data_IF_423452630625
#
_entry.id   IF_423452630625
#
_cell.length_a   1.000
_cell.length_b   1.000
_cell.length_c   1.000
_cell.angle_alpha   90.00
_cell.angle_beta   90.00
_cell.angle_gamma   90.00
#
_symmetry.space_group_name_H-M   'P 1'
#
loop_
_entity.id
_entity.type
_entity.pdbx_description
1 polymer ?
#
# COMPACT_ATOMS: atom_id res chain seq x y z
N UNK A 1 20.86 10.42 -9.50
CA UNK A 1 20.35 11.27 -8.46
C UNK A 1 20.31 10.61 -7.58
N UNK A 2 20.76 11.37 -5.94
CA UNK A 2 19.99 11.20 -4.64
C UNK A 2 17.89 12.10 -4.94
N UNK A 3 17.40 11.24 -4.80
CA UNK A 3 15.91 11.46 -4.19
C UNK A 3 16.07 12.52 -2.87
N UNK A 4 15.71 13.48 -3.42
CA UNK A 4 15.34 14.97 -2.10
C UNK A 4 14.04 15.43 -1.81
N UNK A 5 13.68 14.94 -0.37
CA UNK A 5 12.39 15.74 -0.13
C UNK A 5 12.70 16.76 0.92
N UNK A 6 11.45 17.88 1.09
CA UNK A 6 11.70 18.56 1.99
C UNK A 6 10.60 18.49 2.98
N UNK A 7 11.17 18.60 4.19
CA UNK A 7 10.29 18.17 5.66
C UNK A 7 9.59 19.62 6.16
N UNK A 8 8.56 19.63 6.31
CA UNK A 8 8.29 20.41 7.03
C UNK A 8 7.37 20.22 8.51
N UNK A 9 7.81 20.85 9.67
CA UNK A 9 7.85 20.74 10.64
C UNK A 9 7.54 21.91 11.78
N UNK A 10 7.31 22.08 12.39
CA UNK A 10 6.80 23.16 13.51
C UNK A 10 7.93 23.02 14.59
N UNK A 11 8.07 21.59 15.23
CA UNK A 11 9.26 21.01 16.18
C UNK A 11 10.49 21.18 15.31
N UNK A 12 11.91 22.26 15.49
CA UNK A 12 12.69 22.07 15.22
C UNK A 12 13.68 20.75 15.79
N UNK A 13 13.18 20.55 16.79
CA UNK A 13 14.48 19.68 17.02
C UNK A 13 13.97 17.92 17.17
N UNK A 14 12.82 17.74 17.36
CA UNK A 14 12.21 16.40 16.80
C UNK A 14 12.46 16.57 15.29
N UNK A 15 12.05 17.57 14.03
CA UNK A 15 12.57 17.23 13.01
C UNK A 15 13.86 16.88 12.81
N UNK A 16 15.09 17.21 13.52
CA UNK A 16 16.34 16.96 12.99
C UNK A 16 16.57 15.89 13.50
N UNK A 17 15.92 14.64 14.46
CA UNK A 17 15.96 13.60 14.83
C UNK A 17 15.76 12.81 13.17
N UNK A 18 14.31 12.74 13.13
CA UNK A 18 13.55 12.55 11.93
C UNK A 18 14.19 12.86 10.68
N UNK A 19 14.98 13.77 10.35
CA UNK A 19 15.60 13.86 9.04
C UNK A 19 16.81 13.27 9.00
N UNK A 20 17.52 13.05 10.21
CA UNK A 20 19.01 12.32 10.56
C UNK A 20 18.57 10.98 10.33
N UNK A 21 17.52 10.41 10.60
CA UNK A 21 17.09 8.86 10.39
C UNK A 21 16.76 8.82 8.65
N UNK A 22 16.24 9.55 8.14
CA UNK A 22 16.00 9.47 6.81
C UNK A 22 17.40 9.46 6.19
N UNK A 23 17.99 10.55 6.25
CA UNK A 23 19.66 10.62 5.40
C UNK A 23 20.27 9.41 6.18
N UNK A 24 20.26 9.18 7.14
CA UNK A 24 21.15 7.64 7.33
C UNK A 24 21.00 6.70 6.71
N UNK A 25 19.84 6.70 6.28
CA UNK A 25 18.80 5.14 5.48
C UNK A 25 18.72 5.91 4.10
N UNK A 26 19.87 7.13 3.42
CA UNK A 26 19.54 7.17 1.70
C UNK A 26 18.73 7.88 1.35
N UNK A 27 17.76 8.40 2.16
CA UNK A 27 17.21 9.70 1.59
C UNK A 27 17.07 11.01 1.58
N UNK A 28 17.62 11.57 1.01
CA UNK A 28 18.27 13.34 1.02
C UNK A 28 17.46 14.20 1.79
N UNK A 29 17.22 14.60 2.57
CA UNK A 29 16.23 15.19 3.51
C UNK A 29 16.33 16.44 4.15
N UNK A 30 16.31 17.82 3.34
CA UNK A 30 15.98 18.91 4.41
C UNK A 30 14.62 19.74 4.85
N UNK A 31 15.24 20.30 5.48
CA UNK A 31 14.20 21.06 6.44
C UNK A 31 13.41 22.26 5.74
N UNK A 32 12.39 22.73 5.60
CA UNK A 32 11.85 24.14 5.30
C UNK A 32 11.62 24.88 6.54
N UNK A 33 12.28 26.11 6.83
CA UNK A 33 11.93 27.07 7.77
C UNK A 33 11.38 28.15 8.20
N UNK A 34 9.85 28.36 7.86
CA UNK A 34 9.39 29.77 7.63
C UNK A 34 8.16 29.52 8.46
N UNK A 35 8.29 31.63 8.54
CA UNK A 35 6.99 31.69 9.99
C UNK A 35 5.73 31.78 9.35
N UNK A 36 5.23 32.00 8.33
CA UNK A 36 4.18 32.13 7.42
C UNK A 36 3.66 30.91 6.50
N UNK A 37 2.48 31.17 5.96
CA UNK A 37 2.10 30.11 4.75
C UNK A 37 2.51 30.87 3.39
N UNK A 38 2.44 31.94 3.20
CA UNK A 38 3.22 32.52 1.81
C UNK A 38 4.45 32.50 1.90
N UNK A 39 5.25 32.49 2.93
CA UNK A 39 7.20 32.02 3.33
C UNK A 39 6.97 31.08 2.60
N UNK A 40 6.46 29.82 3.46
CA UNK A 40 6.73 28.21 2.94
C UNK A 40 6.03 28.21 1.52
N UNK A 41 5.29 28.54 0.42
CA UNK A 41 4.88 28.81 -0.59
C UNK A 41 5.81 29.15 -1.62
N UNK A 42 6.19 30.38 -0.98
CA UNK A 42 7.76 31.11 -1.86
C UNK A 42 8.96 30.18 -1.71
N UNK A 43 9.00 29.84 -0.34
CA UNK A 43 9.89 28.91 -0.56
C UNK A 43 10.30 27.70 -1.07
N UNK A 44 9.18 26.98 -1.34
CA UNK A 44 8.84 26.11 -2.04
C UNK A 44 9.18 26.16 -4.06
N UNK A 45 8.53 27.13 -3.93
CA UNK A 45 8.62 27.84 -5.70
C UNK A 45 9.93 27.75 -5.92
N UNK A 46 10.97 28.09 -5.21
CA UNK A 46 12.04 28.77 -5.50
C UNK A 46 13.38 27.36 -5.40
N UNK A 47 12.94 26.14 -4.95
CA UNK A 47 13.40 24.99 -5.01
C UNK A 47 13.45 24.11 -6.26
N UNK A 48 14.30 24.15 -7.12
CA UNK A 48 14.56 23.58 -8.48
C UNK A 48 15.24 21.82 -7.93
N UNK A 49 15.55 21.46 -6.65
CA UNK A 49 16.11 20.41 -6.98
C UNK A 49 15.06 19.08 -5.82
N UNK A 50 14.01 19.33 -6.31
CA UNK A 50 12.87 18.42 -5.38
C UNK A 50 12.44 17.34 -5.93
N UNK A 51 12.13 16.15 -5.10
CA UNK A 51 11.77 15.47 -5.80
C UNK A 51 10.14 15.11 -4.40
N UNK A 52 9.73 15.93 -3.47
CA UNK A 52 8.47 15.53 -2.59
C UNK A 52 8.69 16.49 -1.46
N UNK A 53 7.79 16.13 -0.94
CA UNK A 53 7.24 16.52 0.54
C UNK A 53 7.24 15.73 1.54
N UNK A 54 7.49 15.78 2.86
CA UNK A 54 7.32 15.35 4.28
C UNK A 54 6.47 16.19 4.79
N UNK A 55 5.18 16.32 5.27
CA UNK A 55 4.51 17.30 5.88
C UNK A 55 4.21 17.02 7.07
N UNK A 56 4.10 17.30 8.64
CA UNK A 56 3.70 16.98 9.57
C UNK A 56 2.36 17.79 9.73
N UNK A 57 1.24 17.04 10.32
CA UNK A 57 0.05 17.02 10.15
C UNK A 57 -0.43 18.42 11.08
N UNK A 58 0.22 18.50 12.62
CA UNK A 58 -0.01 19.56 13.47
C UNK A 58 1.53 20.67 13.36
N UNK A 59 1.09 21.87 12.38
CA UNK A 59 2.20 22.31 12.25
C UNK A 59 1.56 24.08 13.13
N UNK A 60 0.37 23.75 13.71
CA UNK A 60 -0.53 25.16 14.90
C UNK A 60 -0.37 24.66 16.29
N UNK A 61 0.68 23.54 16.67
CA UNK A 61 1.16 23.64 18.12
C UNK A 61 1.89 24.22 18.60
N UNK A 62 2.00 25.31 19.88
CA UNK A 62 2.97 26.47 20.15
C UNK A 62 4.20 25.69 20.19
N UNK A 63 5.15 25.25 19.73
CA UNK A 63 6.46 25.00 20.08
C UNK A 63 7.12 25.46 21.57
N UNK A 64 7.47 24.62 22.35
CA UNK A 64 8.16 25.05 24.04
C UNK A 64 9.23 25.83 23.16
N UNK A 65 9.21 26.45 22.50
CA UNK A 65 10.05 28.31 21.92
C UNK A 65 9.40 28.81 21.74
N UNK A 66 7.84 28.97 21.29
CA UNK A 66 7.24 30.26 21.17
C UNK A 66 6.58 30.93 20.04
N UNK A 67 6.48 29.71 18.91
CA UNK A 67 6.64 30.22 17.78
C UNK A 67 5.58 28.82 17.45
N UNK A 68 4.25 29.39 16.90
CA UNK A 68 3.01 28.19 16.22
C UNK A 68 3.17 28.78 14.86
N UNK A 69 3.12 27.89 13.58
CA UNK A 69 2.42 27.93 12.45
C UNK A 69 1.17 28.04 12.70
N UNK A 70 0.39 28.87 12.14
CA UNK A 70 -1.02 29.96 11.84
C UNK A 70 -1.63 28.83 11.36
N UNK A 71 -1.54 27.39 10.70
CA UNK A 71 -1.89 26.85 9.82
C UNK A 71 -1.57 25.08 9.87
N UNK A 72 -2.48 24.45 9.53
CA UNK A 72 -2.59 23.00 9.51
C UNK A 72 -1.64 21.96 8.05
N UNK A 73 -0.71 21.06 8.30
CA UNK A 73 -0.23 20.60 7.49
C UNK A 73 -1.17 19.91 6.39
N UNK A 74 -2.45 19.76 6.55
CA UNK A 74 -3.63 19.68 5.58
C UNK A 74 -4.26 21.08 4.53
N UNK A 75 -3.63 22.03 4.77
CA UNK A 75 -4.20 23.16 4.75
C UNK A 75 -3.11 23.43 3.66
N UNK A 76 -1.64 23.39 3.66
CA UNK A 76 -0.74 23.33 3.43
C UNK A 76 -0.84 22.31 2.02
N UNK A 77 -1.00 20.85 2.60
CA UNK A 77 -1.03 20.41 0.97
C UNK A 77 -2.03 20.00 0.44
N UNK A 78 -3.27 20.84 0.72
CA UNK A 78 -4.38 21.31 0.18
C UNK A 78 -3.29 22.90 -1.27
N UNK A 79 -3.24 23.46 -0.44
CA UNK A 79 -2.54 24.54 -1.70
C UNK A 79 -1.21 24.09 -2.30
N UNK A 80 -0.66 23.10 -2.28
CA UNK A 80 0.39 22.88 -2.52
C UNK A 80 -0.59 21.91 -3.69
N UNK A 81 -1.60 20.40 -3.66
CA UNK A 81 -2.09 20.39 -5.06
C UNK A 81 -2.85 21.09 -5.43
N UNK A 82 -3.70 22.97 -5.17
CA UNK A 82 -3.98 23.29 -6.28
C UNK A 82 -3.19 23.90 -7.25
N UNK A 83 -1.66 24.33 -6.85
CA UNK A 83 -1.03 24.60 -7.33
C UNK A 83 -0.50 23.68 -8.39
N UNK A 84 -0.37 22.84 -8.34
CA UNK A 84 -0.06 21.76 -9.34
C UNK A 84 -0.84 21.24 -10.17
N UNK A 85 -2.17 21.74 -10.21
CA UNK A 85 -3.57 21.90 -11.14
C UNK A 85 -3.77 22.83 -11.45
N UNK A 86 -2.75 24.41 -11.27
CA UNK A 86 -3.00 25.18 -11.75
C UNK A 86 -2.64 25.34 -13.03
N UNK A 87 -3.43 26.16 -14.07
CA UNK A 87 -2.95 26.68 -15.22
C UNK A 87 -2.24 27.92 -15.68
N UNK A 88 -2.03 28.30 -14.41
CA UNK A 88 -1.50 30.12 -14.18
C UNK A 88 -0.09 29.39 -14.02
N UNK A 89 0.81 29.80 -15.13
CA UNK A 89 2.35 29.30 -14.98
C UNK A 89 3.16 30.17 -13.45
N UNK A 90 2.66 31.35 -13.34
CA UNK A 90 3.26 32.35 -12.13
C UNK A 90 2.83 31.54 -10.57
N UNK A 91 1.62 30.96 -10.85
CA UNK A 91 0.97 30.32 -9.54
C UNK A 91 1.79 28.87 -9.54
N UNK A 92 1.35 27.98 -10.67
CA UNK A 92 1.71 26.51 -10.56
C UNK A 92 3.14 26.20 -10.16
N UNK A 93 3.30 25.23 -9.62
CA UNK A 93 4.68 24.21 -9.30
C UNK A 93 4.44 22.82 -9.57
N UNK A 94 5.14 22.26 -9.80
CA UNK A 94 5.55 20.58 -10.77
C UNK A 94 5.12 19.82 -9.87
N UNK A 95 4.49 18.57 -10.67
CA UNK A 95 4.01 17.52 -9.35
C UNK A 95 4.52 16.83 -9.01
N UNK A 96 4.64 16.50 -7.64
CA UNK A 96 5.41 16.14 -6.24
C UNK A 96 5.11 15.19 -5.58
N UNK A 97 4.89 14.41 -5.08
CA UNK A 97 4.79 13.38 -3.80
C UNK A 97 4.24 14.53 -2.36
N UNK A 98 3.52 14.10 -1.90
CA UNK A 98 3.37 14.49 -0.58
C UNK A 98 3.58 13.56 0.27
N UNK A 99 4.50 13.51 1.36
CA UNK A 99 3.86 12.22 2.49
C UNK A 99 3.65 13.27 3.53
N UNK A 100 2.96 12.61 4.51
CA UNK A 100 2.10 12.58 5.65
C UNK A 100 3.34 12.24 6.59
N UNK A 101 3.73 12.56 7.18
CA UNK A 101 4.59 12.02 8.67
C UNK A 101 3.97 12.98 10.00
N UNK A 102 2.98 11.82 10.82
CA UNK A 102 2.63 12.72 12.47
C UNK A 102 2.21 11.35 13.05
N UNK A 103 1.95 11.93 14.34
CA UNK A 103 1.72 11.13 15.26
C UNK A 103 0.29 10.17 15.24
N UNK A 104 0.18 8.85 15.52
CA UNK A 104 -0.90 7.60 15.24
C UNK A 104 -2.34 8.50 15.55
N UNK A 105 -2.24 9.04 16.58
CA UNK A 105 -3.05 9.85 17.15
C UNK A 105 -3.61 10.91 16.60
N UNK A 106 -3.06 11.67 15.59
CA UNK A 106 -3.19 12.84 15.51
C UNK A 106 -3.89 12.39 13.67
N UNK A 107 -3.52 11.47 13.23
CA UNK A 107 -3.76 10.63 12.08
C UNK A 107 -5.35 10.19 12.45
N UNK A 108 -5.42 9.41 13.29
CA UNK A 108 -6.86 8.70 14.05
C UNK A 108 -7.89 9.98 14.36
N UNK A 109 -7.83 10.70 14.82
CA UNK A 109 -8.57 11.78 15.39
C UNK A 109 -8.86 13.36 14.56
N UNK A 110 -8.00 13.56 13.54
CA UNK A 110 -7.46 14.73 13.31
C UNK A 110 -7.91 14.82 11.85
N UNK A 111 -7.24 13.91 11.03
CA UNK A 111 -7.88 13.37 9.32
C UNK A 111 -8.89 12.71 8.99
N UNK A 112 -9.76 13.28 8.43
CA UNK A 112 -10.72 12.76 7.46
C UNK A 112 -10.42 12.65 6.42
N UNK A 113 -11.53 11.35 5.79
CA UNK A 113 -11.30 10.51 4.83
C UNK A 113 -10.81 11.69 3.60
N UNK A 114 -10.93 13.00 3.04
CA UNK A 114 -10.71 13.52 2.42
C UNK A 114 -9.27 14.53 2.61
N UNK A 115 -9.09 15.02 4.13
CA UNK A 115 -7.62 14.72 4.57
C UNK A 115 -6.56 13.62 3.80
N UNK A 116 -6.53 12.59 3.60
CA UNK A 116 -6.08 12.09 3.86
C UNK A 116 -5.53 11.24 1.70
N UNK A 117 -6.82 12.09 0.52
CA UNK A 117 -6.43 12.05 0.01
C UNK A 117 -5.46 13.08 -0.69
N UNK A 118 -4.89 14.05 0.39
CA UNK A 118 -4.04 14.94 -0.30
C UNK A 118 -2.23 14.31 0.05
N UNK A 119 -2.29 13.29 0.15
CA UNK A 119 -1.25 12.38 0.76
C UNK A 119 -0.95 11.23 -0.01
N UNK A 120 -0.01 11.07 -0.57
CA UNK A 120 0.25 9.37 -1.51
C UNK A 120 0.50 8.64 -0.43
N UNK A 121 1.32 9.11 0.63
CA UNK A 121 1.42 8.07 1.88
C UNK A 121 1.47 8.54 3.69
N UNK A 122 1.05 8.17 4.25
CA UNK A 122 0.68 8.30 5.15
C UNK A 122 1.61 7.53 6.75
N UNK A 123 2.57 8.07 6.92
CA UNK A 123 3.35 7.20 7.95
C UNK A 123 3.39 8.03 9.44
N UNK A 124 3.12 7.17 10.33
CA UNK A 124 3.01 7.07 11.68
C UNK A 124 4.43 7.52 12.17
N UNK A 125 4.59 8.85 13.03
CA UNK A 125 5.61 8.99 13.85
C UNK A 125 5.98 7.83 14.20
N UNK A 126 5.39 7.07 15.53
CA UNK A 126 5.21 6.20 16.35
C UNK A 126 5.55 4.88 15.78
N UNK A 127 5.81 4.33 14.46
CA UNK A 127 6.14 3.40 13.76
C UNK A 127 7.38 3.70 13.02
N UNK A 128 8.39 4.96 13.10
CA UNK A 128 9.58 5.90 12.65
C UNK A 128 10.94 4.60 14.00
N UNK A 129 10.73 3.02 13.94
CA UNK A 129 11.92 2.86 14.69
C UNK A 129 13.59 2.72 13.74
N UNK A 130 14.10 2.14 14.06
CA UNK A 130 15.60 2.28 13.10
C UNK A 130 15.59 0.82 12.09
N UNK A 131 14.41 -0.05 12.35
CA UNK A 131 13.72 -0.74 11.76
C UNK A 131 13.30 -0.54 10.19
N UNK A 132 12.18 0.23 10.64
CA UNK A 132 11.39 0.51 9.46
C UNK A 132 11.25 1.78 8.90
N UNK A 133 12.80 2.21 8.89
CA UNK A 133 13.39 3.51 7.97
C UNK A 133 13.70 2.74 6.51
N UNK A 134 14.11 1.26 6.45
CA UNK A 134 14.47 1.49 4.94
C UNK A 134 13.14 0.85 4.21
N UNK A 135 12.51 0.57 5.26
CA UNK A 135 10.72 -0.15 4.31
C UNK A 135 10.18 1.69 4.14
N UNK A 136 9.95 2.69 4.81
CA UNK A 136 9.53 3.82 4.34
C UNK A 136 9.99 4.60 3.52
N UNK A 137 11.24 4.98 3.42
CA UNK A 137 12.57 5.14 2.29
C UNK A 137 12.05 4.65 1.17
N UNK A 138 12.29 3.13 1.14
CA UNK A 138 11.77 1.91 -0.21
C UNK A 138 10.65 2.42 -0.55
N UNK A 139 9.24 2.94 0.23
CA UNK A 139 8.18 3.25 -0.43
C UNK A 139 8.05 5.02 -1.19
N UNK A 140 8.89 5.61 -0.01
CA UNK A 140 8.99 7.61 -0.18
C UNK A 140 9.44 6.84 -2.00
N UNK A 141 10.70 6.46 -2.20
CA UNK A 141 11.51 6.72 -3.46
C UNK A 141 10.92 6.16 -4.69
N UNK A 142 10.10 4.63 -4.25
CA UNK A 142 8.97 3.87 -4.99
C UNK A 142 8.09 5.27 -5.24
N UNK A 143 7.53 5.65 -4.66
CA UNK A 143 6.25 6.83 -5.16
C UNK A 143 6.96 7.92 -6.09
N UNK A 144 7.73 8.62 -5.61
CA UNK A 144 8.72 9.64 -6.23
C UNK A 144 8.87 9.26 -7.79
N UNK A 145 9.70 8.15 -7.67
CA UNK A 145 9.92 7.51 -9.05
C UNK A 145 8.53 7.16 -10.31
N UNK A 146 7.47 6.67 -9.36
CA UNK A 146 6.46 6.41 -10.09
C UNK A 146 5.99 7.99 -10.77
N UNK A 147 5.56 8.90 -9.82
CA UNK A 147 5.88 10.40 -10.43
C UNK A 147 6.23 10.24 -11.54
N UNK A 148 7.74 10.73 -11.43
CA UNK A 148 8.36 10.70 -12.75
C UNK A 148 8.29 9.63 -14.33
N UNK A 149 8.02 8.57 -13.64
CA UNK A 149 7.58 7.45 -14.77
C UNK A 149 6.14 8.06 -15.42
N UNK A 150 5.06 8.34 -14.61
CA UNK A 150 3.41 8.73 -14.97
C UNK A 150 3.76 9.68 -15.87
N UNK A 151 4.60 10.75 -15.41
CA UNK A 151 4.91 12.43 -16.26
C UNK A 151 5.29 12.24 -17.18
N UNK A 152 6.00 10.53 -17.70
CA UNK A 152 7.42 10.75 -19.00
C UNK A 152 6.29 10.04 -19.89
N UNK A 153 5.45 8.67 -19.41
CA UNK A 153 4.62 8.19 -20.02
C UNK A 153 3.45 8.03 -20.07
N UNK A 154 2.64 7.49 -20.74
CA UNK A 154 1.13 7.48 -20.29
C UNK A 154 0.97 6.27 -21.54
N UNK A 155 1.69 5.30 -21.53
CA UNK A 155 1.76 4.02 -22.21
C UNK A 155 1.96 2.70 -20.97
N UNK A 156 0.65 2.13 -20.87
CA UNK A 156 0.13 1.43 -19.82
C UNK A 156 1.22 0.21 -19.46
N UNK A 157 1.84 -0.49 -21.32
CA UNK A 157 2.58 -1.54 -21.08
C UNK A 157 4.16 -0.72 -20.58
N UNK A 158 4.69 0.30 -20.73
CA UNK A 158 6.26 1.20 -20.17
C UNK A 158 5.98 0.96 -18.66
N UNK A 159 4.60 1.40 -18.37
CA UNK A 159 4.28 1.43 -16.61
C UNK A 159 4.22 0.15 -15.95
N UNK A 160 3.68 -0.62 -16.54
CA UNK A 160 3.21 -2.00 -15.83
C UNK A 160 3.84 -2.61 -16.19
N UNK A 161 5.06 -2.75 -17.02
CA UNK A 161 6.00 -3.97 -18.23
C UNK A 161 4.85 -5.15 -18.31
N UNK A 162 4.11 -5.21 -19.05
CA UNK A 162 3.37 -6.23 -19.26
C UNK A 162 2.52 -5.85 -20.64
N UNK A 163 1.84 -6.59 -21.34
CA UNK A 163 0.95 -6.43 -22.35
C UNK A 163 -0.28 -6.29 -21.78
N UNK A 164 -1.04 -4.98 -22.83
CA UNK A 164 -2.50 -4.84 -21.94
C UNK A 164 -3.27 -5.73 -22.62
N UNK A 165 -3.57 -6.48 -23.35
CA UNK A 165 -4.03 -7.64 -23.70
C UNK A 165 -4.21 -9.12 -22.49
N UNK A 166 -3.20 -8.81 -21.66
CA UNK A 166 -2.90 -10.29 -21.04
C UNK A 166 -3.75 -9.61 -19.70
N UNK A 167 -4.18 -8.06 -18.83
CA UNK A 167 -4.87 -7.65 -17.82
C UNK A 167 -6.40 -7.15 -18.16
N UNK A 168 -6.95 -7.28 -16.74
CA UNK A 168 -8.48 -7.00 -16.87
C UNK A 168 -8.83 -5.88 -18.09
N UNK A 169 -9.53 -5.96 -19.00
CA UNK A 169 -9.68 -4.63 -20.19
C UNK A 169 -10.16 -3.45 -19.07
N UNK A 170 -11.00 -3.88 -18.28
CA UNK A 170 -11.74 -3.17 -17.31
C UNK A 170 -10.95 -1.94 -16.38
N UNK A 171 -9.68 -2.53 -16.03
CA UNK A 171 -8.65 -1.82 -15.40
C UNK A 171 -7.62 -1.37 -16.29
N UNK A 172 -7.66 -1.86 -17.63
CA UNK A 172 -7.12 -0.87 -18.94
C UNK A 172 -7.33 0.13 -18.87
N UNK A 173 -9.13 0.17 -19.24
CA UNK A 173 -10.18 1.13 -19.48
C UNK A 173 -9.45 2.66 -18.61
N UNK A 174 -9.91 2.16 -17.20
CA UNK A 174 -9.94 3.02 -16.50
C UNK A 174 -8.93 4.10 -15.72
N UNK A 175 -7.61 2.70 -16.02
CA UNK A 175 -6.25 3.38 -15.85
C UNK A 175 -5.86 4.36 -17.23
N UNK A 176 -6.04 3.87 -18.54
CA UNK A 176 -6.36 4.93 -19.70
C UNK A 176 -7.02 6.35 -18.91
N UNK A 177 -8.13 6.24 -18.60
CA UNK A 177 -9.10 7.32 -18.64
C UNK A 177 -8.59 7.87 -17.19
N UNK A 178 -7.50 7.09 -16.42
CA UNK A 178 -6.80 8.20 -15.30
C UNK A 178 -5.49 9.13 -15.40
N UNK A 179 -4.78 8.12 -16.62
CA UNK A 179 -3.33 8.97 -17.20
C UNK A 179 -3.92 9.81 -18.61
N UNK A 180 -5.25 9.89 -18.81
CA UNK A 180 -5.41 10.80 -20.32
C UNK A 180 -6.19 12.54 -19.52
N UNK A 181 -6.62 12.40 -18.69
CA UNK A 181 -7.46 13.25 -17.64
C UNK A 181 -7.31 13.66 -16.55
N UNK A 182 -6.91 12.92 -15.79
CA UNK A 182 -6.32 13.21 -14.24
C UNK A 182 -5.12 13.62 -13.83
N UNK A 183 -4.84 14.66 -12.88
CA UNK A 183 -3.34 14.56 -12.39
C UNK A 183 -2.44 13.27 -11.67
N UNK A 184 -1.51 13.59 -11.28
CA UNK A 184 -0.59 12.61 -11.38
C UNK A 184 -0.63 12.21 -10.00
N UNK A 185 -1.07 12.90 -9.15
CA UNK A 185 -1.75 12.34 -7.84
C UNK A 185 -2.79 11.55 -7.95
N UNK A 186 -3.82 11.97 -8.49
CA UNK A 186 -4.72 11.10 -8.71
C UNK A 186 -4.78 9.29 -9.39
N UNK A 187 -3.49 9.61 -10.21
CA UNK A 187 -3.20 8.92 -10.92
C UNK A 187 -2.26 7.70 -10.34
N UNK A 188 -1.73 8.44 -9.65
CA UNK A 188 -0.56 7.47 -8.23
C UNK A 188 -1.60 6.90 -7.64
N UNK A 189 -2.49 7.43 -6.79
CA UNK A 189 -3.61 7.50 -5.56
C UNK A 189 -4.47 6.61 -6.32
N UNK A 190 -4.59 6.48 -7.68
CA UNK A 190 -5.36 5.39 -8.39
C UNK A 190 -5.07 3.33 -8.49
N UNK A 191 -3.41 4.12 -8.76
CA UNK A 191 -2.75 2.75 -8.97
C UNK A 191 -2.05 2.27 -7.65
N UNK A 192 -2.32 2.93 -6.16
CA UNK A 192 -1.95 2.18 -5.11
C UNK A 192 -3.08 2.16 -5.00
N UNK A 193 -3.79 2.45 -4.53
CA UNK A 193 -4.96 1.80 -3.95
C UNK A 193 -6.00 0.79 -4.57
N UNK A 194 -5.98 0.92 -5.76
CA UNK A 194 -6.65 0.38 -6.56
C UNK A 194 -6.11 -0.98 -7.57
N UNK A 195 -4.98 -1.10 -7.19
CA UNK A 195 -3.77 -2.09 -8.01
C UNK A 195 -2.77 -2.84 -7.18
N UNK A 196 -1.81 -1.63 -5.90
CA UNK A 196 -1.33 -2.47 -5.60
C UNK A 196 -1.36 -3.00 -4.11
N UNK A 197 -2.53 -2.13 -3.73
CA UNK A 197 -2.88 -2.19 -2.32
C UNK A 197 -4.02 -3.54 -2.47
N UNK A 198 -4.49 -4.02 -3.25
CA UNK A 198 -5.76 -4.64 -3.48
C UNK A 198 -4.87 -5.70 -3.98
N UNK A 199 -6.07 -7.00 -3.74
CA UNK A 199 -6.04 -8.18 -4.07
C UNK A 199 -6.79 -8.66 -5.46
N UNK A 200 -6.77 -8.99 -6.12
CA UNK A 200 -7.11 -9.50 -7.43
C UNK A 200 -6.14 -10.00 -8.33
N UNK A 201 -6.08 -9.03 -9.65
CA UNK A 201 -5.14 -8.70 -10.60
C UNK A 201 -3.57 -9.21 -10.00
N UNK A 202 -3.27 -8.28 -9.11
CA UNK A 202 -2.22 -8.63 -8.21
C UNK A 202 -2.22 -9.16 -7.04
N UNK A 203 -1.14 -10.26 -6.71
CA UNK A 203 -1.47 -10.51 -5.48
C UNK A 203 0.21 -10.05 -4.08
N UNK A 204 0.00 -9.55 -2.90
CA UNK A 204 0.94 -9.62 -2.16
C UNK A 204 1.21 -11.15 -2.01
N UNK A 205 2.75 -11.09 -1.33
CA UNK A 205 3.06 -12.48 -0.80
C UNK A 205 2.61 -13.65 0.38
N UNK A 206 1.91 -13.20 1.27
CA UNK A 206 0.91 -13.75 1.89
C UNK A 206 0.28 -14.28 1.51
N UNK A 207 -0.97 -13.28 0.39
CA UNK A 207 -1.90 -13.86 -0.38
C UNK A 207 -1.43 -15.17 -1.45
N UNK A 208 -0.29 -14.76 -1.93
CA UNK A 208 0.75 -15.96 -2.70
C UNK A 208 0.41 -17.63 -2.35
N UNK A 209 0.96 -17.26 -1.25
CA UNK A 209 1.37 -18.57 0.18
C UNK A 209 0.04 -19.25 0.36
N UNK A 210 -1.04 -17.98 0.85
CA UNK A 210 -2.45 -18.96 1.04
C UNK A 210 -3.23 -19.61 -0.27
N UNK A 211 -3.14 -19.10 -1.65
CA UNK A 211 -3.52 -19.51 -2.56
C UNK A 211 -2.61 -20.61 -3.22
N UNK A 212 -1.29 -20.71 -2.35
CA UNK A 212 -0.59 -22.18 -3.03
C UNK A 212 -0.82 -23.04 -2.04
N UNK A 213 -1.66 -22.48 -0.36
CA UNK A 213 -1.90 -23.98 0.69
C UNK A 213 -0.53 -23.50 1.39
N UNK A 214 0.71 -22.97 1.07
CA UNK A 214 1.74 -22.86 2.36
C UNK A 214 1.97 -22.06 3.27
N UNK A 215 2.36 -22.48 4.29
CA UNK A 215 2.83 -21.55 5.77
C UNK A 215 4.25 -21.22 5.09
N UNK A 216 4.63 -20.03 4.76
CA UNK A 216 5.57 -19.64 3.75
C UNK A 216 6.81 -19.42 5.03
N UNK A 217 6.83 -19.04 6.30
CA UNK A 217 7.48 -18.73 7.28
C UNK A 217 7.84 -19.67 7.59
N UNK A 218 7.49 -21.20 7.44
CA UNK A 218 8.17 -22.17 7.93
C UNK A 218 8.38 -23.53 7.05
N UNK A 219 8.36 -22.82 6.52
CA UNK A 219 8.35 -23.55 4.86
C UNK A 219 10.35 -23.68 3.71
N UNK A 220 11.03 -23.78 4.59
CA UNK A 220 12.58 -23.86 3.87
C UNK A 220 13.03 -23.63 2.48
N UNK A 221 11.83 -24.32 1.55
CA UNK A 221 12.00 -24.20 0.35
C UNK A 221 11.45 -22.81 -0.37
N UNK A 222 10.69 -22.42 0.51
CA UNK A 222 10.14 -20.94 0.03
C UNK A 222 10.42 -19.90 -1.00
N UNK A 223 11.75 -19.75 -0.68
CA UNK A 223 12.36 -18.77 -1.27
C UNK A 223 12.87 -19.38 -2.76
N UNK A 224 13.07 -21.01 -2.94
CA UNK A 224 13.71 -21.49 -4.06
C UNK A 224 11.86 -21.83 -4.63
N UNK A 225 10.93 -21.83 -4.30
CA UNK A 225 9.70 -21.57 -4.62
C UNK A 225 9.66 -20.33 -5.31
N UNK A 226 9.68 -19.00 -4.51
CA UNK A 226 9.51 -17.72 -5.33
C UNK A 226 10.49 -17.63 -6.87
N UNK A 227 11.67 -18.43 -6.27
CA UNK A 227 12.64 -18.23 -7.92
C UNK A 227 12.12 -18.70 -8.66
N UNK A 228 11.22 -19.99 -8.14
CA UNK A 228 10.65 -20.52 -9.95
C UNK A 228 8.79 -19.84 -10.32
N UNK A 229 9.12 -18.66 -9.37
CA UNK A 229 7.65 -17.91 -10.00
C UNK A 229 8.02 -16.07 -10.06
N UNK A 230 9.65 -16.20 -10.40
CA UNK A 230 9.86 -14.80 -10.88
C UNK A 230 9.72 -14.53 -11.70
N UNK A 231 9.01 -15.16 -13.23
CA UNK A 231 8.40 -14.73 -14.41
C UNK A 231 7.24 -14.32 -13.99
N UNK A 232 6.40 -14.83 -12.92
CA UNK A 232 5.40 -14.34 -12.61
C UNK A 232 5.19 -12.72 -11.57
N UNK A 233 6.45 -12.77 -11.14
CA UNK A 233 6.50 -11.30 -10.73
C UNK A 233 6.45 -9.83 -11.29
N UNK A 234 5.91 -8.95 -10.68
CA UNK A 234 5.28 -8.24 -11.08
C UNK A 234 6.69 -6.81 -11.53
N UNK A 235 6.70 -6.47 -12.41
CA UNK A 235 8.12 -5.16 -12.10
C UNK A 235 7.60 -4.09 -12.91
N UNK A 236 6.64 -3.68 -12.77
CA UNK A 236 6.19 -2.31 -12.77
C UNK A 236 6.52 -1.12 -11.90
N UNK A 237 5.83 0.14 -12.19
CA UNK A 237 5.95 1.22 -11.33
C UNK A 237 5.32 0.71 -9.89
N UNK A 238 6.08 0.76 -8.83
CA UNK A 238 6.18 0.69 -7.44
C UNK A 238 6.65 -1.18 -7.21
N UNK A 239 7.01 -1.60 -7.87
CA UNK A 239 7.18 -2.85 -7.86
C UNK A 239 8.52 -3.28 -6.78
N UNK A 240 9.65 -1.89 -6.66
CA UNK A 240 10.56 -1.73 -5.84
C UNK A 240 10.15 -1.92 -4.53
N UNK A 241 9.47 -1.08 -3.85
CA UNK A 241 8.59 -1.14 -2.47
C UNK A 241 7.85 -2.11 -2.28
N UNK A 242 6.92 -2.73 -3.09
CA UNK A 242 5.47 -3.33 -2.98
C UNK A 242 5.45 -4.70 -3.73
N UNK A 243 6.32 -5.73 -3.49
CA UNK A 243 6.39 -7.03 -4.21
C UNK A 243 4.96 -7.62 -4.39
N UNK A 244 5.08 -8.41 -5.68
CA UNK A 244 3.50 -8.38 -6.10
C UNK A 244 3.78 -9.54 -7.14
N UNK A 245 3.20 -10.41 -6.94
CA UNK A 245 3.06 -11.65 -8.05
C UNK A 245 1.47 -11.36 -8.91
N UNK A 246 1.39 -11.54 -10.55
CA UNK A 246 0.32 -11.40 -11.50
C UNK A 246 -0.27 -12.58 -11.17
N UNK A 247 -1.86 -13.10 -10.99
CA UNK A 247 -2.77 -13.59 -10.50
C UNK A 247 -2.55 -14.73 -12.17
N UNK A 248 -2.94 -13.87 -13.04
CA UNK A 248 -2.58 -14.96 -14.26
C UNK A 248 -1.34 -15.64 -14.44
N UNK A 249 -0.50 -15.01 -14.38
CA UNK A 249 0.69 -16.02 -14.74
C UNK A 249 1.02 -16.82 -13.48
N UNK A 250 0.40 -16.32 -12.05
CA UNK A 250 0.34 -17.47 -11.44
C UNK A 250 -0.37 -18.92 -12.08
N UNK A 251 -1.76 -18.51 -12.56
CA UNK A 251 -2.79 -19.37 -13.07
C UNK A 251 -1.70 -20.29 -14.59
N UNK A 252 -1.14 -19.48 -15.43
CA UNK A 252 -0.54 -20.44 -16.33
C UNK A 252 0.77 -20.88 -15.59
N UNK A 253 1.09 -20.90 -14.84
CA UNK A 253 2.63 -21.55 -14.28
C UNK A 253 1.90 -22.66 -13.66
N UNK A 254 0.55 -22.49 -12.84
CA UNK A 254 0.04 -23.32 -12.59
C UNK A 254 -0.67 -24.59 -13.46
N UNK A 255 -0.89 -24.32 -14.65
CA UNK A 255 -1.46 -25.09 -15.12
C UNK A 255 -0.51 -25.61 -16.21
N UNK A 256 0.38 -25.52 -15.86
CA UNK A 256 2.00 -25.83 -16.49
C UNK A 256 2.49 -27.08 -15.42
N UNK A 257 1.89 -27.42 -14.18
CA UNK A 257 2.46 -28.45 -12.99
C UNK A 257 1.40 -29.59 -12.82
N UNK A 258 -0.36 -29.09 -13.00
CA UNK A 258 -1.51 -29.50 -12.42
C UNK A 258 -1.96 -29.59 -14.02
N UNK A 259 -3.03 -30.18 -14.08
CA UNK A 259 -4.51 -30.27 -14.92
C UNK A 259 -5.78 -29.98 -14.37
N UNK A 260 -5.42 -29.68 -12.88
CA UNK A 260 -6.79 -29.29 -11.85
C UNK A 260 -6.54 -28.17 -11.63
N UNK A 261 -7.74 -27.62 -11.45
CA UNK A 261 -7.71 -25.74 -11.35
C UNK A 261 -7.02 -25.84 -9.74
N UNK A 262 -6.20 -24.35 -9.59
CA UNK A 262 -5.66 -23.86 -8.39
C UNK A 262 -6.70 -23.91 -7.70
N UNK A 263 -7.83 -23.18 -7.42
CA UNK A 263 -8.61 -22.64 -6.59
C UNK A 263 -9.82 -24.15 -5.99
N UNK A 264 -9.99 -24.90 -6.89
CA UNK A 264 -10.76 -26.33 -6.71
C UNK A 264 -9.91 -27.26 -6.35
N UNK A 265 -8.70 -27.22 -5.52
CA UNK A 265 -7.81 -28.29 -4.24
C UNK A 265 -7.41 -27.57 -3.07
N UNK A 266 -7.05 -28.55 -1.89
CA UNK A 266 -7.12 -27.78 -0.57
C UNK A 266 -5.78 -28.14 -0.56
N UNK A 267 -5.28 -26.90 0.38
CA UNK A 267 -3.61 -26.68 0.27
C UNK A 267 -3.20 -28.27 1.17
N UNK A 268 -3.73 -28.97 1.41
CA UNK A 268 -2.66 -30.21 1.15
C UNK A 268 -2.41 -30.94 -0.18
N UNK A 269 -3.55 -30.84 -1.01
CA UNK A 269 -3.36 -31.04 -2.84
C UNK A 269 -2.23 -30.05 -2.97
N UNK A 270 -2.94 -29.23 -3.32
CA UNK A 270 -1.90 -27.84 -3.72
C UNK A 270 -0.25 -28.22 -3.58
N UNK A 271 -0.05 -28.14 -2.23
CA UNK A 271 1.31 -27.96 -1.79
C UNK A 271 2.14 -29.85 -1.93
N UNK A 272 1.24 -30.74 -1.97
CA UNK A 272 1.89 -32.18 -2.32
C UNK A 272 2.10 -32.00 -3.69
N UNK A 273 1.58 -30.95 -5.11
CA UNK A 273 1.71 -30.97 -6.43
C UNK A 273 2.86 -30.61 -6.83
N UNK A 274 2.84 -29.63 -5.93
CA UNK A 274 4.16 -28.34 -6.11
C UNK A 274 5.25 -29.28 -5.84
N UNK A 275 5.80 -29.78 -4.34
CA UNK A 275 6.54 -31.08 -4.03
C UNK A 275 6.64 -31.68 -4.89
N UNK A 276 5.93 -32.64 -5.32
CA UNK A 276 6.24 -33.80 -6.56
C UNK A 276 6.82 -33.42 -7.67
N UNK A 277 6.27 -31.97 -8.21
CA UNK A 277 6.64 -31.06 -9.34
C UNK A 277 7.54 -31.10 -9.47
N UNK A 278 8.27 -30.04 -8.31
CA UNK A 278 9.25 -29.36 -8.66
C UNK A 278 10.43 -29.73 -7.52
N UNK A 279 10.37 -31.09 -6.83
CA UNK A 279 11.07 -31.15 -5.87
C UNK A 279 11.82 -30.43 -4.50
N UNK A 280 10.31 -29.63 -4.35
CA UNK A 280 10.58 -28.71 -2.98
C UNK A 280 10.22 -29.62 -1.52
N UNK A 281 10.40 -30.35 -0.89
CA UNK A 281 9.88 -31.59 -0.40
C UNK A 281 9.88 -30.64 1.41
N UNK A 282 10.25 -29.68 1.65
CA UNK A 282 10.52 -29.00 2.49
C UNK A 282 9.27 -27.97 2.65
N UNK A 283 8.61 -27.41 1.87
CA UNK A 283 7.03 -26.47 1.84
C UNK A 283 6.69 -27.43 3.25
N UNK A 284 5.90 -26.25 3.83
CA UNK A 284 5.25 -26.56 4.92
C UNK A 284 3.70 -26.28 5.00
N UNK A 285 2.75 -27.44 4.83
CA UNK A 285 1.28 -26.87 4.61
C UNK A 285 0.75 -25.97 5.50
N UNK A 286 0.07 -24.92 4.77
CA UNK A 286 -0.76 -23.93 5.91
C UNK A 286 -1.85 -24.61 6.46
N UNK A 287 -2.52 -24.46 7.89
CA UNK A 287 -3.25 -24.84 8.72
C UNK A 287 -4.50 -23.90 8.73
N UNK A 288 -5.58 -24.26 9.00
CA UNK A 288 -6.64 -23.66 9.16
C UNK A 288 -6.38 -23.02 10.43
N UNK A 289 -7.15 -21.54 10.94
CA UNK A 289 -7.78 -21.22 12.51
C UNK A 289 -8.60 -22.38 12.48
N UNK A 290 -8.24 -21.82 14.76
CA UNK A 290 -9.72 -21.80 15.04
C UNK A 290 -11.19 -21.68 14.47
N UNK A 291 -12.17 -22.28 14.31
CA UNK A 291 -13.28 -22.29 14.04
C UNK A 291 -13.44 -22.09 12.18
N UNK A 292 -12.67 -22.34 11.49
CA UNK A 292 -12.38 -22.46 10.49
C UNK A 292 -12.82 -23.97 9.99
N UNK A 293 -13.67 -23.90 8.85
CA UNK A 293 -14.39 -25.24 8.08
C UNK A 293 -13.52 -26.00 7.06
N UNK A 294 -13.14 -25.30 6.37
CA UNK A 294 -12.41 -24.89 4.92
C UNK A 294 -10.91 -24.79 5.03
N UNK A 295 -10.09 -25.76 4.21
CA UNK A 295 -8.93 -25.60 3.76
C UNK A 295 -8.23 -24.60 2.49
N UNK A 296 -9.35 -24.65 2.04
CA UNK A 296 -9.50 -23.99 0.42
C UNK A 296 -8.68 -22.72 0.53
N UNK A 297 -7.90 -22.10 1.25
CA UNK A 297 -7.59 -20.75 1.45
C UNK A 297 -7.16 -20.20 -0.05
N UNK A 298 -7.98 -18.76 -0.38
CA UNK A 298 -7.88 -17.43 -1.24
C UNK A 298 -7.44 -16.41 -0.64
N UNK A 299 -7.60 -16.35 0.38
CA UNK A 299 -7.28 -14.78 1.44
C UNK A 299 -6.85 -15.21 2.72
N UNK A 300 -6.13 -13.84 2.86
CA UNK A 300 -5.92 -13.77 4.43
C UNK A 300 -6.95 -12.76 5.37
N UNK A 301 -6.86 -13.45 6.77
CA UNK A 301 -7.19 -13.05 7.70
C UNK A 301 -6.45 -11.60 8.17
N UNK A 302 -7.28 -9.98 7.85
CA UNK A 302 -6.12 -8.96 8.05
C UNK A 302 -6.21 -8.59 9.39
N UNK A 303 -6.77 -9.80 9.99
CA UNK A 303 -6.17 -9.28 11.98
C UNK A 303 -5.01 -10.16 12.21
N UNK A 304 -5.45 -11.64 11.68
CA UNK A 304 -4.53 -12.45 12.42
C UNK A 304 -3.05 -12.68 11.42
N UNK A 305 -3.27 -11.67 9.85
CA UNK A 305 -2.34 -12.65 8.85
C UNK A 305 -2.87 -14.52 8.42
N UNK A 306 -3.45 -14.94 9.17
CA UNK A 306 -3.13 -16.00 9.10
C UNK A 306 -3.82 -16.48 7.43
N UNK A 307 -4.34 -18.22 6.54
CA UNK A 307 -4.93 -18.08 5.21
C UNK A 307 -5.83 -18.69 5.62
N UNK A 308 -7.28 -17.56 5.19
CA UNK A 308 -8.75 -18.55 5.09
C UNK A 308 -9.34 -18.62 3.52
N UNK A 309 -9.86 -19.40 3.85
CA UNK A 309 -11.53 -19.57 2.76
C UNK A 309 -12.19 -18.47 3.23
N UNK A 310 -12.60 -17.62 2.26
CA UNK A 310 -13.86 -16.81 2.20
C UNK A 310 -15.11 -17.07 2.56
N UNK A 311 -15.65 -18.43 2.85
CA UNK A 311 -16.39 -19.03 3.50
C UNK A 311 -16.45 -18.58 4.94
N UNK A 312 -15.16 -18.69 5.66
CA UNK A 312 -14.69 -18.59 6.76
C UNK A 312 -14.62 -17.59 7.07
N UNK A 313 -14.90 -16.15 6.31
CA UNK A 313 -14.02 -15.18 6.47
C UNK A 313 -15.96 -14.17 6.74
N UNK A 314 -15.33 -13.04 7.60
CA UNK A 314 -16.44 -12.17 7.74
C UNK A 314 -16.17 -11.17 6.48
N UNK A 315 -16.45 -10.17 5.79
CA UNK A 315 -16.38 -9.05 4.83
C UNK A 315 -15.80 -8.19 5.94
N UNK A 316 -15.47 -7.40 5.67
CA UNK A 316 -14.66 -5.77 6.38
C UNK A 316 -16.23 -4.91 5.91
N UNK A 317 -16.13 -4.29 6.57
CA UNK A 317 -17.02 -2.95 6.12
C UNK A 317 -16.56 -1.85 5.48
N UNK A 318 -17.18 -1.38 4.74
CA UNK A 318 -16.56 0.01 3.89
C UNK A 318 -16.20 -0.22 2.29
N UNK A 319 -16.73 -1.68 1.95
CA UNK A 319 -15.94 -2.50 0.49
C UNK A 319 -17.70 -2.19 -0.56
N UNK A 320 -18.08 -1.61 -0.47
CA UNK A 320 -18.86 -1.42 -1.05
C UNK A 320 -18.83 -0.90 -2.81
N UNK A 321 -17.85 -0.45 -3.14
CA UNK A 321 -17.54 0.06 -4.25
C UNK A 321 -15.61 -0.49 -4.36
N UNK A 322 -15.89 -1.50 -4.37
CA UNK A 322 -14.74 -2.48 -5.06
C UNK A 322 -15.04 -2.12 -6.60
N UNK A 323 -13.58 -2.04 -7.27
CA UNK A 323 -13.55 -1.87 -8.76
C UNK A 323 -14.22 -3.73 -9.26
N UNK A 324 -14.09 -3.68 -10.58
CA UNK A 324 -14.48 -5.11 -10.55
C UNK A 324 -13.33 -6.27 -10.27
N UNK A 325 -11.75 -5.38 -10.90
CA UNK A 325 -10.97 -6.45 -10.38
C UNK A 325 -10.10 -6.80 -9.06
N UNK A 326 -10.62 -6.11 -8.28
CA UNK A 326 -9.96 -6.45 -6.79
C UNK A 326 -11.32 -6.90 -5.79
N UNK A 327 -11.02 -7.66 -5.18
CA UNK A 327 -11.03 -9.13 -4.17
C UNK A 327 -11.47 -8.35 -2.85
N UNK A 328 -12.72 -8.72 -1.98
CA UNK A 328 -12.92 -8.13 -0.78
C UNK A 328 -11.82 -8.83 0.32
N UNK A 329 -11.75 -7.95 1.18
CA UNK A 329 -10.67 -7.86 2.39
C UNK A 329 -11.61 -8.90 3.72
N UNK A 330 -11.60 -9.72 4.04
CA UNK A 330 -12.02 -10.46 5.33
C UNK A 330 -10.77 -10.84 6.83
N UNK A 331 -11.87 -10.75 7.35
CA UNK A 331 -11.43 -11.36 9.10
C UNK A 331 -11.72 -12.54 9.43
N UNK A 332 -11.32 -13.38 9.97
CA UNK A 332 -11.75 -14.91 10.65
C UNK A 332 -12.52 -14.62 11.28
N UNK A 333 -13.47 -15.12 11.95
CA UNK A 333 -14.29 -15.78 12.68
C UNK A 333 -13.71 -15.61 14.26
N UNK A 334 -12.64 -16.32 14.38
CA UNK A 334 -11.84 -16.24 15.18
C UNK A 334 -11.19 -14.81 15.48
N UNK A 335 -10.45 -14.49 14.69
CA UNK A 335 -10.13 -12.94 14.84
C UNK A 335 -11.00 -12.03 15.23
N UNK A 336 -12.28 -12.22 14.65
CA UNK A 336 -13.16 -11.38 15.46
C UNK A 336 -14.03 -11.45 16.68
N UNK A 337 -13.86 -12.67 17.24
CA UNK A 337 -13.99 -12.76 18.66
C UNK A 337 -13.28 -12.24 19.62
N UNK A 338 -12.43 -13.05 19.30
CA UNK A 338 -10.76 -12.44 19.80
C UNK A 338 -10.24 -10.91 20.19
N UNK A 339 -10.98 -10.36 19.04
CA UNK A 339 -10.17 -8.92 18.92
C UNK A 339 -8.71 -8.68 18.41
N UNK A 340 -8.12 -9.71 17.76
CA UNK A 340 -6.97 -9.68 17.20
C UNK A 340 -6.42 -8.33 16.01
N UNK A 341 -6.06 -7.83 16.73
CA UNK A 341 -6.16 -6.55 15.65
C UNK A 341 -7.02 -5.72 14.73
N UNK A 342 -8.30 -5.99 15.52
CA UNK A 342 -9.27 -5.00 14.48
C UNK A 342 -10.67 -5.23 15.91
N UNK A 343 -10.99 -4.26 15.80
CA UNK A 343 -12.78 -4.08 16.11
C UNK A 343 -13.49 -4.84 15.29
N UNK A 344 -14.05 -6.14 16.05
CA UNK A 344 -15.32 -7.02 15.84
C UNK A 344 -16.11 -6.09 14.97
N UNK A 345 -16.83 -5.26 15.90
CA UNK A 345 -17.82 -4.79 15.64
C UNK A 345 -18.01 -3.22 14.94
N UNK A 346 -16.97 -3.01 14.89
CA UNK A 346 -16.58 -1.99 13.96
C UNK A 346 -16.14 -1.81 12.84
N UNK A 347 -15.55 -2.94 12.58
CA UNK A 347 -14.72 -2.98 11.31
C UNK A 347 -15.35 -4.25 10.46
N UNK A 348 -16.40 -5.17 10.89
CA UNK A 348 -16.96 -5.95 10.14
C UNK A 348 -18.23 -5.72 9.55
N UNK A 349 -19.01 -5.89 8.29
CA UNK A 349 -20.10 -5.57 7.72
C UNK A 349 -21.07 -6.29 8.73
N UNK A 350 -22.42 -5.65 8.30
CA UNK A 350 -23.43 -5.66 8.74
C UNK A 350 -23.88 -7.35 8.81
N UNK A 351 -23.76 -7.68 7.36
CA UNK A 351 -24.00 -9.18 7.11
C UNK A 351 -22.66 -9.92 7.89
N UNK A 352 -21.89 -9.67 8.33
CA UNK A 352 -20.83 -9.97 8.95
C UNK A 352 -21.42 -10.43 9.93
N UNK A 353 -21.44 -9.21 10.93
CA UNK A 353 -21.90 -8.73 12.29
C UNK A 353 -23.04 -10.03 13.02
N UNK A 354 -24.40 -10.38 12.26
CA UNK A 354 -25.26 -11.16 12.20
C UNK A 354 -24.41 -12.71 12.33
N UNK A 355 -23.64 -13.07 11.78
CA UNK A 355 -22.76 -14.21 11.40
C UNK A 355 -21.85 -14.25 12.89
N UNK A 356 -21.26 -13.53 13.09
CA UNK A 356 -20.39 -13.46 14.41
C UNK A 356 -21.25 -13.49 15.78
N UNK A 357 -22.50 -12.81 15.73
CA UNK A 357 -23.43 -13.23 16.41
C UNK A 357 -23.86 -14.50 16.86
N UNK A 358 -24.03 -15.81 16.11
CA UNK A 358 -24.52 -16.74 16.33
C UNK A 358 -23.26 -17.60 17.22
N UNK A 359 -21.76 -17.23 16.77
CA UNK A 359 -20.95 -17.66 17.42
C UNK A 359 -20.76 -17.08 19.30
N UNK A 360 -21.37 -16.36 19.30
CA UNK A 360 -21.21 -15.32 20.31
C UNK A 360 -21.62 -15.96 21.67
N UNK A 361 -23.17 -17.03 21.29
CA UNK A 361 -24.19 -17.80 22.25
C UNK A 361 -23.50 -18.89 23.06
#
# INVERSE_FOLDING_TARGET
MDIKFYYIDDDNEGAHSFIRGFSQNGLVVEQIKEKTFDAYINAIKSKQDIDGFIVDHKLDIIPQNGESLPFRGTSLAQELRNRQLSKDDTYKIPDYPIVLLSATENIKNSLDYTGKDLFDLIISKDNLGMREYPLFISQIKSVSNAYKEILKSKDIRELLKVETEEIDFRFVNDLTGYLDKKPVHETSAFLLHHFIYSQGILVDELTLAARLGIKSIESEDWERLLESLKDCKYRGIYADAWPRWWMFKISEWWNNISSQLLRSLSASERVQIIKNKLGLGKLQIATKEPLADSDYFWTICKGSNQPIDEIDGLVIAGQSNLYPWEESSFVSINTALNKINIDAWKDVSSIGKLRLSEYSK
#
